data_IF_564740694700
#
_entry.id   IF_564740694700
#
_cell.length_a   1.000
_cell.length_b   1.000
_cell.length_c   1.000
_cell.angle_alpha   90.00
_cell.angle_beta   90.00
_cell.angle_gamma   90.00
#
_symmetry.space_group_name_H-M   'P 1'
#
loop_
_entity.id
_entity.type
_entity.pdbx_description
1 polymer ?
#
# COMPACT_ATOMS: atom_id res chain seq x y z
N UNK A 1 18.70 -1.08 21.70
CA UNK A 1 19.72 -2.16 22.53
C UNK A 1 20.80 -2.66 22.02
N UNK A 2 22.22 -2.30 22.77
CA UNK A 2 23.06 -2.90 21.91
C UNK A 2 24.01 -2.77 20.34
N UNK A 3 24.76 -1.99 20.44
CA UNK A 3 25.93 -1.85 19.13
C UNK A 3 26.43 -2.94 19.17
N UNK A 4 26.89 -3.81 18.53
CA UNK A 4 27.95 -4.61 18.20
C UNK A 4 29.57 -4.24 17.28
N UNK A 5 30.19 -3.72 18.38
CA UNK A 5 31.54 -3.58 17.74
C UNK A 5 32.32 -5.07 17.21
N UNK A 6 32.99 -4.92 16.35
CA UNK A 6 33.45 -6.50 15.48
C UNK A 6 34.85 -6.06 16.05
N UNK A 7 35.60 -6.69 16.57
CA UNK A 7 37.28 -6.32 16.51
C UNK A 7 37.67 -6.81 15.38
N UNK A 8 39.33 -5.62 15.13
CA UNK A 8 39.75 -6.38 13.96
C UNK A 8 41.36 -6.74 14.79
N UNK A 9 41.67 -7.69 14.10
CA UNK A 9 42.81 -8.36 13.61
C UNK A 9 43.15 -8.41 12.10
N UNK A 10 43.85 -8.47 11.38
CA UNK A 10 45.53 -8.11 11.03
C UNK A 10 46.29 -9.11 10.73
N UNK A 11 46.86 -8.71 9.45
CA UNK A 11 47.74 -9.75 8.75
C UNK A 11 47.37 -9.87 7.09
N UNK A 12 47.68 -10.25 6.23
CA UNK A 12 48.63 -9.00 5.49
C UNK A 12 48.37 -8.36 4.16
N UNK A 13 49.32 -7.30 3.74
CA UNK A 13 49.02 -6.53 2.74
C UNK A 13 49.25 -7.37 1.18
N UNK A 14 48.08 -6.59 0.57
CA UNK A 14 48.23 -5.31 -0.42
C UNK A 14 47.40 -4.45 -0.57
N UNK A 15 47.95 -3.14 -0.92
CA UNK A 15 47.51 -2.27 -0.80
C UNK A 15 46.09 -1.49 -2.20
N UNK A 16 45.60 0.15 -1.86
CA UNK A 16 44.14 0.75 -1.69
C UNK A 16 43.30 1.04 -2.84
N UNK A 17 42.23 0.63 -2.44
CA UNK A 17 41.07 1.08 -3.14
C UNK A 17 40.06 2.14 -1.86
N UNK A 18 40.42 3.51 -2.31
CA UNK A 18 40.48 4.81 -1.68
C UNK A 18 38.81 4.75 -0.28
N UNK A 19 39.23 4.86 0.56
CA UNK A 19 38.90 5.04 2.23
C UNK A 19 37.39 5.72 1.65
N UNK A 20 36.18 5.43 1.14
CA UNK A 20 35.07 6.10 1.58
C UNK A 20 34.22 5.66 2.78
N UNK A 21 34.31 7.00 3.65
CA UNK A 21 34.00 6.99 4.83
C UNK A 21 32.06 6.98 4.78
N UNK A 22 31.71 5.87 5.65
CA UNK A 22 30.39 5.32 5.43
C UNK A 22 29.98 6.15 7.06
N UNK A 23 28.77 6.50 7.17
CA UNK A 23 28.26 7.43 8.33
C UNK A 23 26.48 6.90 8.47
N UNK A 24 26.20 5.99 9.34
CA UNK A 24 24.72 5.36 9.71
C UNK A 24 23.73 6.49 10.82
N UNK A 25 22.93 7.24 10.83
CA UNK A 25 22.29 8.18 11.72
C UNK A 25 21.21 7.44 12.10
N UNK A 26 20.59 6.84 13.21
CA UNK A 26 19.38 6.37 13.41
C UNK A 26 18.89 6.78 14.66
N UNK A 27 19.14 8.18 14.85
CA UNK A 27 18.77 8.64 15.66
C UNK A 27 19.50 10.02 16.36
N UNK A 28 18.59 10.72 15.39
CA UNK A 28 18.89 12.66 15.64
C UNK A 28 17.68 13.62 16.01
N UNK A 29 16.48 12.74 16.95
CA UNK A 29 15.66 13.29 17.78
C UNK A 29 15.67 13.72 19.12
N UNK A 30 15.51 14.62 19.74
CA UNK A 30 16.41 15.37 20.54
C UNK A 30 16.82 15.84 21.28
N UNK A 31 18.06 16.45 20.75
CA UNK A 31 19.19 17.12 21.82
C UNK A 31 19.92 18.30 20.39
N UNK A 32 18.92 18.61 19.49
CA UNK A 32 19.24 20.38 19.40
C UNK A 32 18.02 21.29 19.61
N UNK A 33 16.92 21.08 20.46
CA UNK A 33 16.26 21.97 20.92
C UNK A 33 16.63 22.45 21.78
N UNK A 34 17.66 23.75 20.91
CA UNK A 34 18.17 24.95 22.07
C UNK A 34 18.62 25.75 21.17
N UNK A 35 18.63 26.23 20.34
CA UNK A 35 18.89 27.59 20.22
C UNK A 35 17.69 28.57 19.46
N UNK A 36 17.52 30.03 20.25
CA UNK A 36 16.46 30.73 19.90
C UNK A 36 16.08 31.40 18.74
N UNK A 37 15.29 31.56 18.34
CA UNK A 37 14.38 32.15 17.48
C UNK A 37 15.31 32.53 16.31
N UNK A 38 15.18 32.01 15.54
CA UNK A 38 15.82 32.73 14.26
C UNK A 38 14.73 32.38 13.15
N UNK A 39 13.56 33.87 13.13
CA UNK A 39 13.22 34.04 12.01
C UNK A 39 13.97 33.83 10.26
N UNK A 40 14.16 33.35 9.84
CA UNK A 40 14.72 33.17 8.61
C UNK A 40 14.22 33.88 7.54
N UNK A 41 14.92 35.43 7.81
CA UNK A 41 14.22 36.05 6.31
C UNK A 41 15.80 35.29 5.28
N UNK A 42 15.29 35.15 4.56
CA UNK A 42 16.23 34.55 2.95
C UNK A 42 16.74 36.53 2.94
N UNK A 43 17.66 36.21 2.70
CA UNK A 43 18.33 37.38 2.53
C UNK A 43 18.50 37.14 0.68
N UNK A 44 17.80 38.08 -0.12
CA UNK A 44 18.24 38.38 -1.30
C UNK A 44 19.51 38.88 -1.96
N UNK A 45 20.32 38.18 -1.25
CA UNK A 45 22.00 38.75 -2.02
C UNK A 45 22.45 36.93 -2.25
N UNK A 46 22.06 36.27 -1.91
CA UNK A 46 22.57 34.80 -2.60
C UNK A 46 21.80 34.35 -3.97
N UNK A 47 21.00 35.72 -4.59
CA UNK A 47 20.52 35.57 -5.90
C UNK A 47 21.93 36.05 -6.68
N UNK A 48 23.34 34.90 -7.04
CA UNK A 48 24.29 35.52 -8.37
C UNK A 48 24.79 34.55 -9.01
N UNK A 49 24.06 33.12 -8.51
CA UNK A 49 24.83 32.13 -10.07
C UNK A 49 23.39 31.77 -10.56
N UNK A 50 23.79 32.36 -12.02
CA UNK A 50 23.06 31.72 -12.92
C UNK A 50 22.58 30.11 -13.03
N UNK A 51 21.76 29.44 -12.72
CA UNK A 51 21.62 28.50 -13.55
C UNK A 51 20.23 28.77 -14.95
N UNK A 52 20.64 28.04 -15.90
CA UNK A 52 20.32 28.31 -17.34
C UNK A 52 18.91 27.39 -17.68
N UNK A 53 18.44 26.74 -16.98
CA UNK A 53 17.55 26.10 -17.41
C UNK A 53 16.12 26.57 -16.59
N UNK A 54 15.41 27.35 -17.88
CA UNK A 54 14.18 27.09 -18.25
C UNK A 54 13.32 26.19 -18.28
N UNK A 55 13.68 24.91 -17.34
CA UNK A 55 12.11 23.97 -17.14
C UNK A 55 11.31 24.61 -17.29
N UNK A 56 10.04 23.42 -17.86
CA UNK A 56 8.59 24.24 -18.39
C UNK A 56 7.87 23.93 -16.72
N UNK A 57 8.07 25.00 -16.03
CA UNK A 57 7.93 24.40 -14.53
C UNK A 57 6.12 24.79 -14.59
N UNK A 58 5.46 25.67 -15.58
CA UNK A 58 4.52 25.62 -15.61
C UNK A 58 3.60 24.69 -16.01
N UNK A 59 4.03 23.79 -17.26
CA UNK A 59 3.17 22.49 -17.83
C UNK A 59 3.56 21.43 -16.10
N UNK A 60 4.97 21.36 -15.72
CA UNK A 60 4.85 20.53 -14.61
C UNK A 60 3.73 20.21 -13.14
N UNK A 61 3.62 22.07 -12.63
CA UNK A 61 2.47 22.29 -12.28
C UNK A 61 1.38 22.35 -12.40
N UNK A 62 0.70 22.17 -13.70
CA UNK A 62 -0.32 22.43 -14.54
C UNK A 62 -0.79 20.76 -13.97
N UNK A 63 0.15 19.55 -14.56
CA UNK A 63 0.25 18.40 -14.44
C UNK A 63 0.10 18.18 -13.53
N UNK A 64 0.65 18.02 -12.17
CA UNK A 64 0.93 17.66 -10.87
C UNK A 64 -1.06 18.54 -10.40
N UNK A 65 -0.87 19.61 -10.57
CA UNK A 65 -2.33 19.96 -10.26
C UNK A 65 -4.03 19.12 -10.64
N UNK A 66 -3.79 18.73 -11.83
CA UNK A 66 -4.09 17.35 -12.18
C UNK A 66 -4.62 16.08 -11.60
N UNK A 67 -3.63 15.76 -11.34
CA UNK A 67 -3.61 14.15 -9.97
C UNK A 67 -3.75 14.65 -8.51
N UNK A 68 -3.70 15.99 -8.23
CA UNK A 68 -4.02 16.42 -7.03
C UNK A 68 -5.67 16.38 -6.75
N UNK A 69 -6.54 16.37 -8.21
CA UNK A 69 -7.69 16.42 -8.00
C UNK A 69 -8.26 15.09 -8.41
N UNK A 70 -8.73 14.55 -7.30
CA UNK A 70 -9.18 12.79 -7.38
C UNK A 70 -10.24 12.65 -7.73
N UNK A 71 -11.19 13.85 -8.27
CA UNK A 71 -12.29 12.63 -9.70
C UNK A 71 -11.31 12.66 -11.16
N UNK A 72 -10.76 13.96 -11.07
CA UNK A 72 -10.36 13.48 -12.73
C UNK A 72 -9.10 12.85 -12.87
N UNK A 73 -8.39 12.28 -11.87
CA UNK A 73 -7.01 11.68 -11.60
C UNK A 73 -8.47 10.28 -11.89
N UNK A 74 -9.25 9.59 -10.94
CA UNK A 74 -9.59 8.73 -10.94
C UNK A 74 -10.61 8.25 -12.34
N UNK A 75 -11.26 9.10 -12.59
CA UNK A 75 -11.74 9.24 -14.44
C UNK A 75 -10.94 8.91 -15.46
N UNK A 76 -9.38 9.42 -15.09
CA UNK A 76 -8.27 9.39 -16.46
C UNK A 76 -7.76 7.51 -16.10
N UNK A 77 -7.52 7.04 -14.86
CA UNK A 77 -6.97 6.03 -14.31
C UNK A 77 -7.98 4.62 -14.97
N UNK A 78 -9.01 5.21 -14.64
CA UNK A 78 -10.23 4.60 -14.89
C UNK A 78 -10.70 4.20 -16.31
N UNK A 79 -10.32 4.78 -17.29
CA UNK A 79 -10.09 5.21 -18.72
C UNK A 79 -9.19 4.32 -19.76
N UNK A 80 -8.43 4.42 -18.74
CA UNK A 80 -7.18 3.58 -19.03
C UNK A 80 -7.38 2.05 -18.66
N UNK A 81 -7.78 2.19 -17.77
CA UNK A 81 -8.11 0.37 -17.05
C UNK A 81 -9.21 -0.19 -18.38
N UNK A 82 -10.00 0.21 -18.65
CA UNK A 82 -11.26 0.25 -19.71
C UNK A 82 -10.23 -0.18 -20.93
N UNK A 83 -9.29 0.62 -21.15
CA UNK A 83 -9.23 0.57 -22.68
C UNK A 83 -7.97 -1.11 -23.04
N UNK A 84 -7.75 -1.62 -22.00
CA UNK A 84 -6.72 -2.79 -21.55
C UNK A 84 -5.18 -2.65 -22.41
N UNK A 85 -4.90 -0.87 -22.41
CA UNK A 85 -3.49 -0.86 -22.05
C UNK A 85 -2.28 -1.43 -21.55
N UNK A 86 -1.35 -1.53 -21.89
CA UNK A 86 -0.63 -2.57 -21.27
C UNK A 86 0.33 -1.46 -20.09
N UNK A 87 0.06 -1.97 -18.88
CA UNK A 87 0.46 -1.46 -17.94
C UNK A 87 1.82 -1.48 -17.57
N UNK A 88 3.06 -1.02 -17.87
CA UNK A 88 4.50 -1.25 -18.01
C UNK A 88 4.95 -0.25 -16.74
N UNK A 89 5.54 -0.94 -15.55
CA UNK A 89 5.75 -0.26 -14.53
C UNK A 89 7.20 0.32 -14.94
N UNK A 90 7.58 1.34 -14.24
CA UNK A 90 8.09 2.80 -14.53
C UNK A 90 9.49 2.29 -13.56
N UNK A 91 10.55 1.66 -14.03
CA UNK A 91 11.63 0.79 -13.74
C UNK A 91 12.84 2.29 -13.60
N UNK A 92 13.42 2.18 -12.15
CA UNK A 92 14.81 2.94 -12.53
C UNK A 92 15.76 2.86 -13.16
N UNK A 93 16.87 3.29 -13.94
CA UNK A 93 17.68 3.01 -14.65
C UNK A 93 19.26 1.92 -13.51
N UNK A 94 19.67 1.18 -14.28
CA UNK A 94 20.42 -0.08 -14.48
C UNK A 94 21.22 -0.11 -13.37
N UNK A 95 21.81 1.47 -13.59
CA UNK A 95 23.05 1.89 -12.44
C UNK A 95 21.97 2.46 -11.28
N UNK A 96 20.63 2.75 -11.04
CA UNK A 96 20.54 3.65 -10.17
C UNK A 96 19.71 2.37 -9.38
N UNK A 97 19.15 1.22 -9.74
CA UNK A 97 18.17 0.06 -9.07
C UNK A 97 19.78 -0.57 -8.55
N UNK A 98 20.93 -0.86 -9.13
CA UNK A 98 21.98 -1.46 -8.37
C UNK A 98 22.41 -0.27 -7.05
N UNK A 99 22.31 0.67 -7.58
CA UNK A 99 22.57 1.29 -6.12
C UNK A 99 21.63 1.19 -4.71
N UNK A 100 20.21 1.28 -4.87
CA UNK A 100 19.41 1.16 -4.33
C UNK A 100 19.70 0.03 -4.19
N UNK A 101 19.39 -1.82 -4.43
CA UNK A 101 20.04 -2.90 -3.91
C UNK A 101 21.17 -3.02 -2.90
N UNK A 102 22.03 -2.14 -3.64
CA UNK A 102 23.09 -2.26 -2.06
C UNK A 102 22.89 -1.32 -1.28
N UNK A 103 22.62 -0.15 -1.34
CA UNK A 103 22.20 0.55 -0.02
C UNK A 103 20.83 -0.60 0.76
N UNK A 104 19.92 -0.88 0.39
CA UNK A 104 18.51 -2.13 0.86
C UNK A 104 19.67 -2.78 1.65
N UNK A 105 20.48 -3.20 1.36
CA UNK A 105 21.42 -4.38 1.56
C UNK A 105 22.36 -3.91 3.15
N UNK A 106 22.82 -2.67 3.03
CA UNK A 106 23.40 -2.21 3.74
C UNK A 106 22.17 -1.60 5.38
N UNK A 107 21.16 -1.50 4.74
CA UNK A 107 20.22 -0.86 5.70
C UNK A 107 19.38 -2.20 6.43
N UNK A 108 19.21 -3.15 5.67
CA UNK A 108 18.83 -4.77 5.99
C UNK A 108 19.88 -5.07 7.09
N UNK A 109 21.20 -5.11 6.80
CA UNK A 109 22.12 -5.46 7.58
C UNK A 109 21.90 -5.06 9.37
N UNK A 110 22.17 -3.44 9.12
CA UNK A 110 21.99 -2.19 10.12
C UNK A 110 20.83 -2.73 11.36
N UNK A 111 19.79 -2.34 10.38
CA UNK A 111 18.96 -1.80 10.95
C UNK A 111 17.66 -3.36 11.25
N UNK A 112 17.70 -4.33 10.57
CA UNK A 112 17.15 -5.57 10.57
C UNK A 112 16.14 -5.44 9.61
N UNK A 113 15.48 -6.67 8.90
CA UNK A 113 14.49 -7.07 7.58
C UNK A 113 13.04 -6.02 8.07
N UNK A 114 12.61 -5.16 7.57
CA UNK A 114 11.55 -4.38 8.09
C UNK A 114 10.00 -4.73 7.13
N UNK A 115 9.49 -4.87 7.50
CA UNK A 115 7.80 -5.81 6.64
C UNK A 115 7.00 -4.22 6.80
N UNK A 116 6.60 -3.37 8.04
CA UNK A 116 6.09 -2.28 8.01
C UNK A 116 6.63 -0.98 7.00
N UNK A 117 5.50 0.02 6.60
CA UNK A 117 5.71 1.16 6.38
C UNK A 117 6.64 2.50 6.66
N UNK A 118 7.88 2.08 5.69
CA UNK A 118 8.95 2.85 5.94
C UNK A 118 9.35 3.62 5.25
N UNK A 119 10.47 4.34 5.07
CA UNK A 119 11.10 5.22 4.54
C UNK A 119 12.84 5.41 5.07
N UNK A 120 14.08 5.51 3.93
CA UNK A 120 15.17 6.02 4.29
C UNK A 120 15.79 6.49 3.29
N UNK A 121 16.60 7.20 3.75
CA UNK A 121 17.37 8.07 2.50
C UNK A 121 18.86 8.16 2.58
N UNK A 122 19.59 7.68 1.26
CA UNK A 122 20.50 7.92 1.20
C UNK A 122 21.33 9.30 0.73
N UNK A 123 22.44 10.42 1.55
CA UNK A 123 22.96 11.46 0.84
C UNK A 123 24.28 10.70 -0.01
N UNK A 124 24.67 10.34 -1.01
CA UNK A 124 25.76 10.36 -1.46
C UNK A 124 26.62 11.62 -2.59
N UNK A 125 27.84 11.38 -1.15
CA UNK A 125 28.75 12.99 -1.79
C UNK A 125 29.88 11.88 -2.41
N UNK A 126 30.59 12.79 -2.86
CA UNK A 126 31.98 11.78 -3.54
C UNK A 126 33.00 11.36 -2.64
N UNK A 127 33.33 11.66 -1.12
CA UNK A 127 34.21 11.02 -0.31
C UNK A 127 33.42 10.87 0.97
N UNK A 128 31.99 11.01 0.50
CA UNK A 128 31.19 10.39 1.98
C UNK A 128 29.72 9.80 1.52
N UNK A 129 29.49 9.07 2.09
CA UNK A 129 28.09 8.20 2.04
C UNK A 129 27.28 8.92 3.86
N UNK A 130 26.31 9.18 3.77
CA UNK A 130 25.53 9.50 4.87
C UNK A 130 23.83 8.68 4.67
N UNK A 131 23.67 7.99 5.20
CA UNK A 131 22.60 6.83 5.24
C UNK A 131 21.52 7.27 6.52
N UNK A 132 20.21 7.53 6.56
CA UNK A 132 19.69 7.53 8.01
C UNK A 132 18.30 7.49 7.46
N UNK A 133 17.76 6.94 8.43
CA UNK A 133 16.16 6.48 8.82
C UNK A 133 16.61 4.74 9.30
N UNK A 134 15.42 3.77 9.20
CA UNK A 134 14.56 3.94 8.74
C UNK A 134 13.66 4.51 9.66
N UNK A 135 12.40 5.57 9.06
CA UNK A 135 11.62 6.27 9.73
C UNK A 135 10.50 5.36 8.94
N UNK A 136 9.59 5.67 10.32
CA UNK A 136 8.29 5.14 10.30
C UNK A 136 6.80 6.66 10.05
N UNK A 137 5.49 6.04 9.28
CA UNK A 137 4.50 7.06 9.32
C UNK A 137 4.19 7.51 11.14
N UNK A 138 3.63 8.80 11.62
CA UNK A 138 3.48 8.76 13.14
C UNK A 138 1.68 9.39 12.44
N UNK A 139 1.01 8.39 12.19
CA UNK A 139 -0.78 8.72 11.92
C UNK A 139 -1.71 9.25 12.81
N UNK A 140 -1.10 9.54 14.30
CA UNK A 140 -1.62 10.19 15.18
C UNK A 140 -1.69 11.40 14.74
N UNK A 141 -0.10 11.90 14.37
CA UNK A 141 -0.08 13.54 13.99
C UNK A 141 -0.31 13.68 12.19
N UNK A 142 -0.67 12.81 11.64
CA UNK A 142 -0.75 12.75 10.14
C UNK A 142 0.25 13.17 9.51
N UNK A 143 1.65 12.77 10.08
CA UNK A 143 3.04 12.85 9.52
C UNK A 143 3.67 11.65 8.75
N UNK A 144 4.15 11.50 8.04
CA UNK A 144 4.38 10.03 6.70
C UNK A 144 5.75 10.15 7.22
N UNK A 145 6.47 9.06 6.73
CA UNK A 145 7.75 9.02 6.92
C UNK A 145 8.48 9.54 5.60
N UNK A 146 7.89 10.58 4.96
CA UNK A 146 8.43 11.02 3.79
C UNK A 146 8.51 12.58 4.15
N UNK A 147 7.79 13.09 4.89
CA UNK A 147 7.99 14.22 5.84
C UNK A 147 9.58 14.34 6.60
N UNK A 148 9.80 13.50 7.20
CA UNK A 148 11.33 13.38 7.70
C UNK A 148 11.97 13.21 6.76
N UNK A 149 11.95 12.41 6.10
CA UNK A 149 13.24 12.28 4.98
C UNK A 149 13.38 13.89 4.06
N UNK A 150 12.38 14.54 3.96
CA UNK A 150 12.61 15.61 3.45
C UNK A 150 12.72 16.71 4.34
N UNK A 151 12.77 16.37 5.23
CA UNK A 151 13.36 17.94 6.24
C UNK A 151 14.65 17.16 6.64
N UNK A 152 14.71 16.34 6.59
CA UNK A 152 16.54 15.80 7.41
C UNK A 152 17.42 16.40 6.01
N UNK A 153 16.57 15.73 4.60
CA UNK A 153 17.85 16.40 3.52
C UNK A 153 17.88 17.56 3.38
N UNK A 154 16.47 18.19 4.14
CA UNK A 154 16.82 19.90 3.66
C UNK A 154 17.88 20.50 4.68
N UNK A 155 17.74 19.65 5.66
CA UNK A 155 18.55 20.19 7.12
C UNK A 155 20.65 20.11 6.57
N UNK A 156 20.42 18.83 6.05
CA UNK A 156 21.82 18.39 5.48
C UNK A 156 22.57 19.17 4.45
N UNK A 157 21.57 19.78 3.51
CA UNK A 157 21.69 20.31 2.56
C UNK A 157 22.33 21.87 2.93
N UNK A 158 21.19 22.67 3.82
CA UNK A 158 21.82 23.70 3.81
C UNK A 158 22.37 23.69 5.27
N UNK A 159 23.44 22.81 5.53
CA UNK A 159 24.58 23.33 6.69
C UNK A 159 25.74 23.25 5.63
N UNK A 160 25.72 22.97 4.57
CA UNK A 160 27.11 22.79 4.13
C UNK A 160 27.20 24.18 2.94
N UNK A 161 28.31 24.17 2.49
CA UNK A 161 28.79 24.48 0.81
C UNK A 161 28.90 22.89 0.07
N UNK A 162 27.38 22.93 -0.54
CA UNK A 162 26.96 21.78 -1.58
C UNK A 162 27.90 21.98 -3.03
N UNK A 163 28.84 21.00 -3.39
CA UNK A 163 29.09 20.81 -4.27
C UNK A 163 27.99 19.87 -5.51
N UNK A 164 28.24 20.67 -6.92
CA UNK A 164 26.88 19.52 -7.75
C UNK A 164 26.98 18.48 -8.36
N UNK A 165 27.97 17.83 -7.43
CA UNK A 165 27.71 15.82 -7.87
C UNK A 165 27.03 15.27 -6.81
N UNK A 166 26.07 15.86 -5.64
CA UNK A 166 26.21 15.17 -4.82
C UNK A 166 24.56 14.41 -5.50
N UNK A 167 24.57 12.80 -4.74
CA UNK A 167 23.01 12.48 -5.29
C UNK A 167 22.01 12.45 -4.06
N UNK A 168 20.90 12.24 -4.06
CA UNK A 168 20.40 12.20 -2.98
C UNK A 168 19.01 10.76 -3.33
N UNK A 169 18.84 9.76 -2.98
CA UNK A 169 18.49 8.43 -2.79
C UNK A 169 17.33 8.33 -2.12
N UNK A 170 16.13 8.27 -2.14
CA UNK A 170 15.31 8.13 -1.17
C UNK A 170 14.71 6.57 -1.62
N UNK A 171 14.38 6.28 -0.53
CA UNK A 171 13.74 4.38 -0.55
C UNK A 171 12.32 4.79 0.30
N UNK A 172 11.15 4.36 -0.07
CA UNK A 172 9.80 4.18 0.50
C UNK A 172 9.64 2.95 0.13
N UNK A 173 8.85 1.99 0.73
CA UNK A 173 8.57 0.92 1.44
C UNK A 173 7.33 0.79 0.25
N UNK A 174 5.94 1.80 0.47
CA UNK A 174 5.08 2.10 -0.30
C UNK A 174 5.32 3.33 -1.52
N UNK A 175 4.78 3.58 -2.56
CA UNK A 175 4.50 4.76 -3.15
C UNK A 175 4.53 5.58 -2.50
N UNK A 176 5.33 7.07 -2.71
CA UNK A 176 4.94 8.29 -1.89
C UNK A 176 3.47 8.54 -2.35
N UNK A 177 2.26 8.80 -1.25
CA UNK A 177 0.89 9.26 -1.64
C UNK A 177 0.64 10.56 -2.56
N UNK A 178 -0.17 10.50 -3.23
CA UNK A 178 -1.18 11.43 -4.37
C UNK A 178 -1.85 12.17 -4.07
N UNK A 179 -2.22 11.67 -2.64
CA UNK A 179 -3.48 12.18 -1.68
C UNK A 179 -3.52 12.46 -0.50
N UNK A 180 -3.80 13.24 0.35
CA UNK A 180 -3.38 13.02 1.98
C UNK A 180 -4.68 13.56 2.19
N UNK A 181 -5.63 12.95 3.32
CA UNK A 181 -6.35 13.48 3.74
C UNK A 181 -6.13 13.97 5.02
N UNK A 182 -5.79 15.17 4.88
CA UNK A 182 -5.81 15.93 6.66
C UNK A 182 -6.96 16.81 6.21
N UNK A 183 -7.28 17.52 7.65
CA UNK A 183 -8.28 18.59 7.98
C UNK A 183 -7.66 19.84 6.99
N UNK A 184 -9.32 20.29 5.97
CA UNK A 184 -8.91 21.52 5.13
C UNK A 184 -8.41 22.64 5.62
N UNK A 185 -8.27 22.32 7.32
CA UNK A 185 -7.37 23.73 7.73
C UNK A 185 -5.99 23.29 7.76
N UNK A 186 -5.64 22.32 7.92
CA UNK A 186 -4.12 21.96 7.77
C UNK A 186 -3.67 21.11 6.17
N UNK A 187 -2.82 22.29 5.28
CA UNK A 187 -3.01 22.39 4.26
C UNK A 187 -1.54 21.49 3.63
N UNK A 188 -1.86 20.25 3.85
CA UNK A 188 -0.26 19.25 3.44
C UNK A 188 -0.29 18.99 2.81
N UNK A 189 0.49 19.10 1.60
CA UNK A 189 0.63 18.68 0.17
C UNK A 189 0.64 17.07 0.40
N UNK A 190 0.55 16.10 -0.72
CA UNK A 190 0.40 15.20 -1.00
C UNK A 190 2.42 14.22 -1.52
N UNK A 191 2.50 13.42 -0.22
CA UNK A 191 4.41 13.53 -0.36
C UNK A 191 4.86 13.14 -2.06
N UNK A 192 4.41 12.52 -2.32
CA UNK A 192 4.82 12.60 -3.68
C UNK A 192 5.00 14.06 -4.55
N UNK A 193 4.20 15.01 -4.33
CA UNK A 193 4.44 16.27 -5.20
C UNK A 193 5.44 17.12 -4.03
N UNK A 194 5.43 16.82 -2.65
CA UNK A 194 6.56 17.44 -1.55
C UNK A 194 7.94 17.47 -2.07
N UNK A 195 8.17 16.11 -2.60
CA UNK A 195 9.57 15.20 -3.17
C UNK A 195 9.24 15.98 -4.29
N UNK A 196 8.98 16.15 -5.39
CA UNK A 196 9.23 16.65 -6.80
C UNK A 196 9.80 18.09 -6.56
N UNK A 197 8.60 19.03 -5.45
CA UNK A 197 8.79 20.39 -5.57
C UNK A 197 10.57 20.07 -5.12
N UNK A 198 10.85 19.64 -3.84
CA UNK A 198 12.09 19.57 -2.64
C UNK A 198 12.67 19.26 -4.09
N UNK A 199 13.04 18.32 -4.67
CA UNK A 199 13.82 17.69 -5.51
C UNK A 199 14.05 18.92 -7.00
N UNK A 200 13.20 19.21 -6.91
CA UNK A 200 13.28 20.78 -7.95
C UNK A 200 14.36 22.18 -7.06
N UNK A 201 13.86 22.34 -6.04
CA UNK A 201 14.89 23.30 -5.06
C UNK A 201 15.81 22.98 -5.15
N UNK A 202 16.08 21.81 -4.55
CA UNK A 202 17.64 21.05 -4.20
C UNK A 202 18.21 20.82 -5.78
N UNK A 203 17.94 20.82 -6.36
CA UNK A 203 18.73 20.43 -7.95
C UNK A 203 18.99 22.41 -8.35
N UNK A 204 17.71 23.34 -8.21
CA UNK A 204 18.19 24.76 -8.23
C UNK A 204 19.45 25.36 -7.58
N UNK A 205 18.87 25.00 -6.46
CA UNK A 205 19.90 26.24 -5.47
C UNK A 205 21.26 24.93 -5.81
N UNK A 206 21.33 23.16 -5.30
CA UNK A 206 22.74 22.87 -4.91
C UNK A 206 22.94 22.07 -6.22
N UNK A 207 22.80 22.19 -7.26
CA UNK A 207 22.76 21.14 -8.36
C UNK A 207 22.56 19.35 -7.94
N UNK A 208 21.25 19.17 -6.80
CA UNK A 208 21.41 17.48 -6.32
C UNK A 208 20.74 17.12 -6.95
N UNK A 209 20.97 15.80 -7.33
CA UNK A 209 19.96 14.87 -8.79
C UNK A 209 19.39 13.97 -7.11
N UNK A 210 17.74 13.69 -7.66
CA UNK A 210 17.21 13.56 -6.35
C UNK A 210 16.94 11.88 -7.38
N UNK A 211 17.37 10.65 -7.09
CA UNK A 211 16.38 9.38 -7.08
C UNK A 211 15.51 8.69 -6.31
N UNK A 212 13.90 8.59 -6.39
CA UNK A 212 13.03 7.54 -5.53
C UNK A 212 12.69 6.17 -5.66
N UNK A 213 12.95 5.35 -4.86
CA UNK A 213 13.05 4.22 -5.33
C UNK A 213 11.47 3.96 -4.43
N UNK A 214 10.96 3.11 -4.96
CA UNK A 214 9.34 2.57 -4.06
C UNK A 214 9.09 1.06 -4.57
N UNK A 215 8.88 -0.04 -3.74
CA UNK A 215 8.87 -1.37 -3.59
C UNK A 215 7.06 -1.68 -4.00
N UNK A 216 6.37 -1.28 -3.37
CA UNK A 216 4.64 -0.99 -3.41
C UNK A 216 3.87 -0.30 -4.27
N UNK A 217 3.57 -0.32 -5.04
CA UNK A 217 2.13 0.76 -5.52
C UNK A 217 0.96 0.97 -4.75
N UNK A 218 1.41 2.28 -3.67
CA UNK A 218 0.45 2.39 -2.81
C UNK A 218 -0.99 3.27 -3.23
N UNK A 219 -0.50 4.38 -4.47
CA UNK A 219 -1.58 4.79 -5.02
C UNK A 219 -2.51 5.77 -4.09
N UNK A 220 -3.49 5.80 -4.29
CA UNK A 220 -4.42 6.38 -3.54
C UNK A 220 -4.91 6.11 -2.30
N UNK A 221 -4.89 6.36 -1.21
CA UNK A 221 -4.83 5.64 -0.16
C UNK A 221 -6.34 6.71 0.74
N UNK A 222 -7.53 6.41 1.33
CA UNK A 222 -8.55 6.61 1.90
C UNK A 222 -10.07 6.57 1.53
N UNK A 223 -10.59 7.16 1.29
CA UNK A 223 -12.11 7.00 0.45
C UNK A 223 -12.05 6.98 -0.72
N UNK A 224 -11.00 6.32 -1.24
CA UNK A 224 -10.86 5.24 -2.86
C UNK A 224 -10.51 4.13 -2.80
N UNK A 225 -10.46 3.41 -1.35
CA UNK A 225 -10.42 2.18 -0.86
C UNK A 225 -12.41 1.62 -1.18
N UNK A 226 -12.89 2.77 -1.21
CA UNK A 226 -14.47 3.02 -1.67
C UNK A 226 -14.55 2.87 -2.82
N UNK A 227 -13.71 3.32 -4.38
CA UNK A 227 -14.20 2.85 -5.66
C UNK A 227 -14.91 1.91 -6.17
N UNK A 228 -14.35 0.75 -5.15
CA UNK A 228 -14.73 -0.53 -5.44
C UNK A 228 -15.78 -1.47 -4.19
N UNK A 229 -16.22 -0.41 -3.24
CA UNK A 229 -16.96 -1.19 -2.43
C UNK A 229 -18.19 -1.82 -2.23
N UNK A 230 -19.14 -0.97 -3.59
CA UNK A 230 -20.20 -1.30 -3.88
C UNK A 230 -20.36 -2.75 -4.46
N UNK A 231 -18.90 -2.71 -4.77
CA UNK A 231 -18.74 -4.51 -5.59
C UNK A 231 -18.64 -5.85 -4.14
N UNK A 232 -20.14 -5.96 -3.77
CA UNK A 232 -20.43 -7.06 -3.11
C UNK A 232 -20.46 -8.38 -3.49
N UNK A 233 -21.07 -9.46 -3.24
CA UNK A 233 -21.04 -10.72 -3.72
C UNK A 233 -22.16 -10.79 -4.89
N UNK A 234 -23.48 -10.11 -4.46
CA UNK A 234 -24.25 -9.81 -5.57
C UNK A 234 -24.01 -9.12 -7.07
N UNK A 235 -23.23 -8.61 -6.79
CA UNK A 235 -22.46 -7.80 -7.76
C UNK A 235 -22.12 -8.31 -8.89
N UNK A 236 -21.10 -9.46 -7.97
CA UNK A 236 -19.59 -10.28 -8.81
C UNK A 236 -20.59 -11.56 -9.58
N UNK A 237 -21.66 -11.54 -8.57
CA UNK A 237 -22.67 -13.24 -9.86
C UNK A 237 -23.14 -12.28 -10.67
N UNK A 238 -23.82 -11.14 -10.69
CA UNK A 238 -24.57 -10.20 -11.89
C UNK A 238 -23.25 -9.87 -13.30
N UNK A 239 -22.05 -9.65 -12.43
CA UNK A 239 -21.10 -9.45 -13.63
C UNK A 239 -20.23 -10.77 -14.28
N UNK A 240 -20.61 -12.41 -13.89
CA UNK A 240 -20.18 -13.28 -14.03
C UNK A 240 -21.23 -13.59 -15.07
N UNK A 241 -22.51 -13.55 -14.96
CA UNK A 241 -23.42 -14.19 -15.25
C UNK A 241 -23.97 -13.24 -16.65
N UNK A 242 -23.72 -11.71 -16.35
CA UNK A 242 -24.38 -10.99 -17.64
C UNK A 242 -23.06 -11.25 -19.02
N UNK A 243 -23.35 -11.06 -20.27
CA UNK A 243 -22.46 -11.04 -21.30
C UNK A 243 -21.88 -9.72 -21.88
N UNK A 244 -22.61 -8.98 -21.43
CA UNK A 244 -22.30 -7.00 -21.50
C UNK A 244 -22.78 -6.05 -20.62
N UNK A 245 -22.87 -4.89 -20.45
CA UNK A 245 -23.14 -3.90 -19.45
C UNK A 245 -24.62 -4.12 -19.46
N UNK A 246 -25.29 -4.51 -20.94
CA UNK A 246 -26.91 -4.37 -20.86
C UNK A 246 -27.82 -5.24 -19.83
N UNK A 247 -26.93 -6.74 -20.72
CA UNK A 247 -27.57 -7.68 -19.69
C UNK A 247 -27.09 -7.54 -18.26
N UNK A 248 -26.01 -7.08 -18.07
CA UNK A 248 -25.84 -6.99 -16.33
C UNK A 248 -26.34 -6.16 -15.70
N UNK A 249 -27.01 -4.98 -16.16
CA UNK A 249 -27.98 -3.94 -15.42
C UNK A 249 -29.15 -4.36 -15.05
N UNK A 250 -29.78 -5.41 -16.38
CA UNK A 250 -30.61 -5.86 -16.37
C UNK A 250 -31.34 -6.98 -15.16
N UNK A 251 -29.85 -7.65 -14.65
CA UNK A 251 -29.97 -8.57 -14.07
C UNK A 251 -30.04 -7.67 -12.31
N UNK A 252 -29.03 -6.82 -12.18
CA UNK A 252 -28.81 -5.93 -11.36
C UNK A 252 -29.66 -5.77 -10.84
N UNK A 253 -31.41 -4.90 -11.64
CA UNK A 253 -32.03 -4.25 -11.47
C UNK A 253 -33.35 -5.26 -11.08
N UNK A 254 -32.98 -6.46 -11.35
CA UNK A 254 -33.92 -6.94 -10.38
C UNK A 254 -33.50 -7.47 -9.13
N UNK A 255 -33.04 -7.17 -8.67
CA UNK A 255 -32.54 -7.68 -7.53
C UNK A 255 -32.51 -6.23 -6.39
N UNK A 256 -33.39 -5.85 -5.23
CA UNK A 256 -34.04 -5.38 -4.43
C UNK A 256 -32.48 -5.10 -3.50
N UNK A 257 -32.57 -3.62 -3.43
CA UNK A 257 -31.29 -3.07 -2.66
C UNK A 257 -30.03 -3.33 -3.50
N UNK A 258 -29.92 -3.34 -4.76
CA UNK A 258 -28.73 -3.50 -5.62
C UNK A 258 -28.76 -2.37 -7.12
N UNK A 259 -27.83 -1.27 -6.60
CA UNK A 259 -27.93 -0.34 -7.32
C UNK A 259 -26.66 -0.90 -8.56
N UNK A 260 -27.25 -0.90 -9.65
CA UNK A 260 -25.82 -0.90 -10.74
C UNK A 260 -24.53 -0.23 -11.11
N UNK A 261 -23.42 -0.39 -10.94
CA UNK A 261 -22.43 -0.26 -11.52
C UNK A 261 -22.12 0.57 -12.72
N UNK A 262 -21.49 1.74 -12.75
CA UNK A 262 -21.36 2.32 -14.24
C UNK A 262 -20.66 1.34 -15.26
N UNK A 263 -20.58 1.62 -16.58
CA UNK A 263 -20.37 0.92 -17.33
C UNK A 263 -18.54 0.22 -16.71
N UNK A 264 -17.80 1.46 -16.94
CA UNK A 264 -16.41 1.94 -17.07
C UNK A 264 -16.34 0.51 -16.05
N UNK A 265 -16.96 0.33 -14.48
CA UNK A 265 -16.41 -0.32 -13.43
C UNK A 265 -16.56 -1.63 -13.58
N UNK A 266 -18.28 -2.49 -14.34
CA UNK A 266 -18.18 -3.30 -14.89
C UNK A 266 -17.30 -3.68 -15.50
N UNK A 267 -16.96 -3.26 -16.62
CA UNK A 267 -16.02 -4.00 -18.07
C UNK A 267 -14.52 -4.22 -16.66
N UNK A 268 -14.23 -3.18 -15.94
CA UNK A 268 -12.74 -3.68 -15.59
C UNK A 268 -13.24 -4.87 -14.51
N UNK A 269 -13.88 -4.76 -14.20
CA UNK A 269 -14.65 -5.81 -12.60
C UNK A 269 -15.01 -7.15 -14.12
N UNK A 270 -15.13 -7.16 -14.72
CA UNK A 270 -15.42 -8.14 -15.70
C UNK A 270 -14.40 -8.93 -16.41
N UNK A 271 -13.27 -8.08 -16.29
CA UNK A 271 -12.00 -8.52 -17.40
C UNK A 271 -10.97 -9.32 -15.93
N UNK A 272 -11.66 -8.37 -14.43
CA UNK A 272 -10.76 -9.31 -13.45
C UNK A 272 -11.54 -10.79 -13.20
N UNK A 273 -12.75 -10.99 -13.28
CA UNK A 273 -13.38 -12.24 -12.75
C UNK A 273 -13.31 -12.94 -14.59
N UNK A 274 -12.76 -12.58 -15.40
CA UNK A 274 -12.42 -13.30 -16.78
C UNK A 274 -10.77 -13.97 -16.71
N UNK A 275 -9.96 -13.35 -15.64
CA UNK A 275 -8.43 -13.83 -15.76
C UNK A 275 -8.42 -14.82 -14.69
N UNK A 276 -8.03 -16.02 -15.38
CA UNK A 276 -7.84 -17.33 -14.57
C UNK A 276 -7.31 -17.33 -13.32
N UNK A 277 -7.92 -16.20 -12.38
CA UNK A 277 -7.57 -16.06 -10.92
C UNK A 277 -8.81 -16.36 -10.65
N UNK A 278 -9.39 -17.60 -10.67
CA UNK A 278 -10.45 -17.87 -9.99
C UNK A 278 -10.37 -18.83 -8.59
N UNK A 279 -9.09 -18.44 -7.73
CA UNK A 279 -8.40 -19.15 -6.60
C UNK A 279 -8.34 -17.65 -5.93
N UNK A 280 -9.34 -17.77 -4.77
CA UNK A 280 -8.80 -17.21 -3.16
C UNK A 280 -8.19 -17.88 -1.83
N UNK A 281 -7.96 -17.15 -1.17
CA UNK A 281 -7.11 -17.65 0.16
C UNK A 281 -8.26 -17.44 0.76
N UNK A 282 -8.85 -18.05 1.68
CA UNK A 282 -9.75 -17.91 2.70
C UNK A 282 -8.96 -17.10 4.24
N UNK A 283 -7.70 -17.26 4.55
CA UNK A 283 -6.60 -16.82 5.51
C UNK A 283 -5.63 -15.61 4.30
N UNK A 284 -5.85 -14.66 4.83
CA UNK A 284 -4.52 -13.90 4.20
C UNK A 284 -3.76 -13.65 5.90
N UNK A 285 -2.31 -13.40 5.76
CA UNK A 285 -1.02 -13.85 6.76
C UNK A 285 -1.31 -12.22 7.93
N UNK A 286 -2.06 -11.62 7.20
CA UNK A 286 -2.49 -10.21 7.74
C UNK A 286 -3.37 -9.59 8.29
N UNK A 287 -5.01 -10.62 8.44
CA UNK A 287 -6.20 -10.17 9.24
C UNK A 287 -6.35 -10.85 10.06
N UNK A 288 -6.30 -11.06 11.51
CA UNK A 288 -7.18 -11.69 12.52
C UNK A 288 -8.56 -10.23 12.61
N UNK A 289 -9.32 -10.76 11.74
CA UNK A 289 -10.68 -10.22 11.71
C UNK A 289 -11.50 -11.24 12.67
N UNK A 290 -12.50 -10.48 13.38
CA UNK A 290 -13.54 -11.34 14.56
C UNK A 290 -14.51 -12.05 13.22
N UNK A 291 -14.15 -13.39 12.57
CA UNK A 291 -14.55 -14.12 11.75
C UNK A 291 -16.00 -15.05 12.57
N UNK A 292 -15.65 -15.03 13.68
CA UNK A 292 -17.29 -15.45 14.44
C UNK A 292 -18.14 -14.51 14.73
N UNK A 293 -17.97 -13.60 14.04
CA UNK A 293 -19.03 -12.47 13.73
C UNK A 293 -20.31 -13.19 13.12
N UNK A 294 -19.87 -14.00 11.37
CA UNK A 294 -20.55 -14.95 10.91
C UNK A 294 -20.89 -15.42 11.66
N UNK A 295 -20.81 -16.39 12.46
CA UNK A 295 -21.62 -16.83 13.32
C UNK A 295 -22.25 -16.65 14.28
N UNK A 296 -22.87 -15.42 14.69
CA UNK A 296 -23.54 -14.83 15.50
C UNK A 296 -24.76 -15.02 15.55
N UNK A 297 -25.41 -14.70 14.15
CA UNK A 297 -26.50 -15.07 13.79
C UNK A 297 -27.14 -16.95 14.16
N UNK A 298 -26.10 -17.48 14.01
CA UNK A 298 -26.39 -19.09 14.62
C UNK A 298 -26.99 -18.73 16.20
N UNK A 299 -26.42 -17.71 17.10
CA UNK A 299 -27.15 -18.16 18.86
C UNK A 299 -28.35 -17.32 18.70
N UNK A 300 -28.73 -16.71 18.05
CA UNK A 300 -30.09 -16.12 18.29
C UNK A 300 -30.90 -17.29 17.98
N UNK A 301 -30.51 -18.42 17.07
CA UNK A 301 -31.73 -19.66 17.10
C UNK A 301 -31.61 -20.33 18.56
N UNK A 302 -31.35 -20.01 19.50
CA UNK A 302 -31.55 -20.51 20.76
C UNK A 302 -32.19 -19.68 21.78
N UNK A 303 -32.72 -18.06 21.32
CA UNK A 303 -33.31 -16.92 22.39
C UNK A 303 -34.96 -17.90 22.80
N UNK A 304 -35.00 -18.36 22.16
CA UNK A 304 -36.24 -19.55 22.62
C UNK A 304 -36.57 -20.47 23.59
N UNK A 305 -34.89 -21.04 23.95
CA UNK A 305 -34.32 -22.12 24.50
C UNK A 305 -34.15 -21.51 26.71
N UNK A 306 -34.87 -22.28 27.55
CA UNK A 306 -34.25 -21.84 28.63
C UNK A 306 -33.70 -22.82 29.37
N UNK A 307 -32.68 -22.26 30.67
CA UNK A 307 -31.76 -23.18 31.85
C UNK A 307 -30.08 -23.82 30.56
N UNK A 308 -30.03 -25.06 31.18
CA UNK A 308 -29.21 -25.86 30.42
C UNK A 308 -28.92 -26.18 29.21
N UNK A 309 -29.98 -26.35 28.62
CA UNK A 309 -30.58 -26.89 26.87
C UNK A 309 -29.84 -25.66 26.22
N UNK A 310 -30.18 -24.50 26.84
CA UNK A 310 -29.10 -23.07 25.83
C UNK A 310 -27.92 -23.23 26.49
N UNK A 311 -27.60 -23.47 27.38
CA UNK A 311 -25.85 -23.62 27.34
C UNK A 311 -25.17 -24.83 26.99
N UNK A 312 -25.79 -25.83 26.56
CA UNK A 312 -25.41 -26.90 26.09
C UNK A 312 -25.01 -26.35 24.25
N UNK A 313 -26.66 -26.00 23.73
CA UNK A 313 -25.98 -25.46 22.54
C UNK A 313 -25.23 -24.51 22.45
N UNK A 314 -25.38 -23.51 23.00
CA UNK A 314 -24.28 -22.38 22.93
C UNK A 314 -22.73 -23.11 23.20
N UNK A 315 -22.61 -24.45 23.90
CA UNK A 315 -21.02 -24.74 23.91
C UNK A 315 -20.73 -25.42 22.74
N UNK A 316 -21.74 -26.50 22.22
CA UNK A 316 -21.81 -27.25 20.87
C UNK A 316 -21.31 -26.21 19.80
N UNK A 317 -22.20 -24.99 19.44
CA UNK A 317 -21.68 -24.06 18.76
C UNK A 317 -20.41 -23.28 18.79
N UNK A 318 -19.65 -22.85 19.86
CA UNK A 318 -18.61 -22.77 19.89
C UNK A 318 -17.50 -23.74 19.55
N UNK A 319 -17.59 -25.05 19.97
CA UNK A 319 -17.55 -26.04 19.40
C UNK A 319 -17.29 -26.32 17.90
N UNK A 320 -18.22 -26.09 17.68
CA UNK A 320 -18.11 -26.29 16.23
C UNK A 320 -17.60 -24.98 15.43
N UNK A 321 -17.83 -24.38 15.69
CA UNK A 321 -16.93 -22.96 15.34
C UNK A 321 -15.44 -23.14 15.39
N UNK A 322 -14.98 -22.98 16.31
CA UNK A 322 -13.17 -23.48 16.88
C UNK A 322 -12.89 -24.94 15.59
N UNK A 323 -14.04 -25.77 15.64
CA UNK A 323 -13.42 -27.13 14.80
C UNK A 323 -12.87 -26.44 12.94
N UNK A 324 -14.47 -25.85 12.78
CA UNK A 324 -14.60 -24.88 11.26
C UNK A 324 -13.05 -24.35 10.99
N UNK A 325 -12.47 -23.67 12.21
CA UNK A 325 -11.40 -22.80 12.00
C UNK A 325 -10.10 -23.54 10.74
N UNK A 326 -10.09 -25.23 11.18
CA UNK A 326 -9.32 -25.78 10.67
C UNK A 326 -9.41 -25.53 8.68
N UNK A 327 -10.64 -25.09 8.84
CA UNK A 327 -10.83 -25.61 7.57
C UNK A 327 -10.02 -24.22 6.65
N UNK A 328 -10.30 -23.20 7.11
CA UNK A 328 -9.59 -21.59 6.55
C UNK A 328 -8.26 -21.79 6.67
N UNK A 329 -7.91 -22.17 5.15
CA UNK A 329 -6.33 -22.15 4.57
C UNK A 329 -6.23 -20.97 3.63
N UNK A 330 -4.70 -20.59 4.01
CA UNK A 330 -3.99 -19.33 3.13
C UNK A 330 -3.90 -19.92 1.43
N UNK A 331 -3.99 -21.44 1.50
CA UNK A 331 -3.51 -22.13 -0.20
C UNK A 331 -5.10 -21.33 -0.73
N UNK A 332 -4.32 -20.72 -1.90
CA UNK A 332 -6.05 -20.45 -2.97
C UNK A 332 -6.71 -21.42 -3.40
N UNK A 333 -8.14 -21.22 -3.39
CA UNK A 333 -9.09 -22.61 -4.22
C UNK A 333 -9.90 -21.70 -4.60
N UNK A 334 -11.20 -22.48 -5.60
CA UNK A 334 -12.31 -21.87 -6.03
C UNK A 334 -13.61 -21.89 -4.82
N UNK A 335 -13.96 -21.03 -5.50
CA UNK A 335 -15.00 -20.45 -4.67
C UNK A 335 -16.21 -21.86 -4.49
N UNK A 336 -15.83 -22.70 -5.23
CA UNK A 336 -16.96 -23.90 -5.35
C UNK A 336 -15.93 -25.18 -4.23
N UNK A 337 -14.64 -24.82 -4.53
CA UNK A 337 -13.97 -25.77 -3.36
C UNK A 337 -14.26 -25.43 -1.63
N UNK A 338 -14.15 -24.47 -1.94
CA UNK A 338 -14.41 -23.31 -0.42
C UNK A 338 -15.87 -23.82 0.06
N UNK A 339 -16.97 -23.63 -1.11
CA UNK A 339 -18.04 -24.16 -0.03
C UNK A 339 -18.31 -25.75 -0.43
N UNK A 340 -17.84 -26.38 -0.99
CA UNK A 340 -18.23 -28.03 -0.82
C UNK A 340 -17.52 -28.46 0.48
N UNK A 341 -15.86 -27.44 1.09
CA UNK A 341 -15.63 -27.88 2.38
C UNK A 341 -16.39 -27.65 3.38
N UNK A 342 -17.14 -26.60 3.43
CA UNK A 342 -18.17 -26.71 4.43
C UNK A 342 -19.29 -26.96 4.64
N UNK A 343 -20.10 -27.47 3.67
CA UNK A 343 -21.03 -28.53 3.22
C UNK A 343 -20.42 -30.06 4.06
N UNK A 344 -19.41 -30.56 3.24
CA UNK A 344 -18.58 -31.84 4.01
C UNK A 344 -18.51 -31.69 5.28
N UNK A 345 -18.04 -30.63 5.92
CA UNK A 345 -17.63 -30.67 7.14
C UNK A 345 -18.80 -30.36 7.79
N UNK A 346 -20.02 -29.64 7.71
CA UNK A 346 -21.16 -29.51 8.28
C UNK A 346 -22.09 -31.38 8.39
N UNK A 347 -22.06 -31.78 7.45
CA UNK A 347 -22.52 -33.36 7.56
C UNK A 347 -21.14 -34.32 8.20
N UNK A 348 -20.03 -33.83 8.65
CA UNK A 348 -19.18 -34.75 9.05
C UNK A 348 -19.29 -34.22 10.94
N UNK A 349 -19.58 -33.36 10.79
CA UNK A 349 -19.12 -32.78 12.17
C UNK A 349 -20.39 -33.45 13.54
N UNK A 350 -19.48 -34.52 14.27
CA UNK A 350 -20.36 -35.17 15.31
C UNK A 350 -20.77 -33.95 16.69
N UNK A 351 -21.95 -34.11 16.69
CA UNK A 351 -22.89 -33.55 17.77
C UNK A 351 -22.79 -34.27 18.94
N UNK A 352 -22.98 -33.74 20.04
CA UNK A 352 -22.88 -34.44 21.30
C UNK A 352 -24.45 -34.93 20.95
N UNK A 353 -24.36 -36.38 22.07
CA UNK A 353 -25.86 -36.98 22.40
C UNK A 353 -26.59 -36.41 23.09
N UNK A 354 -26.57 -34.92 23.25
CA UNK A 354 -27.51 -34.55 24.31
C UNK A 354 -28.38 -33.57 23.13
N UNK A 355 -27.95 -33.15 22.25
CA UNK A 355 -28.77 -32.15 20.98
C UNK A 355 -29.73 -33.36 20.32
N UNK A 356 -30.97 -32.54 20.49
CA UNK A 356 -31.71 -33.80 19.79
C UNK A 356 -31.45 -33.70 18.06
N UNK A 357 -31.81 -34.25 16.94
CA UNK A 357 -31.56 -34.64 15.50
C UNK A 357 -31.96 -33.45 15.13
N UNK A 358 -33.35 -33.09 15.35
CA UNK A 358 -34.15 -31.82 14.80
C UNK A 358 -33.15 -30.58 14.67
N UNK A 359 -32.55 -30.38 16.22
CA UNK A 359 -31.65 -29.05 16.29
C UNK A 359 -30.51 -29.28 15.22
N UNK A 360 -29.73 -30.90 15.82
CA UNK A 360 -28.58 -31.08 14.95
C UNK A 360 -28.65 -30.59 13.37
N UNK A 361 -30.03 -30.92 12.67
CA UNK A 361 -30.44 -30.44 11.33
C UNK A 361 -30.40 -28.90 11.06
N UNK A 362 -31.38 -28.24 11.85
CA UNK A 362 -31.46 -26.77 12.06
C UNK A 362 -29.55 -26.48 12.12
N UNK A 363 -29.11 -26.58 13.19
CA UNK A 363 -27.23 -26.15 13.22
C UNK A 363 -26.90 -26.35 11.96
N UNK A 364 -27.06 -27.36 11.20
CA UNK A 364 -26.29 -27.74 9.93
C UNK A 364 -26.39 -26.72 8.88
N UNK A 365 -27.64 -26.40 8.90
CA UNK A 365 -28.74 -25.56 7.68
C UNK A 365 -28.28 -24.22 7.71
N UNK A 366 -28.21 -23.46 9.20
CA UNK A 366 -27.75 -22.44 9.73
C UNK A 366 -25.99 -22.36 9.52
N UNK A 367 -25.50 -23.48 9.95
CA UNK A 367 -23.82 -23.13 9.56
C UNK A 367 -23.46 -23.38 8.25
N UNK A 368 -23.88 -24.11 7.43
CA UNK A 368 -23.83 -23.90 5.72
C UNK A 368 -24.51 -22.28 5.10
N UNK A 369 -25.68 -21.98 5.75
CA UNK A 369 -25.72 -20.63 5.57
C UNK A 369 -24.43 -19.58 5.80
N UNK A 370 -24.12 -19.59 7.06
CA UNK A 370 -22.76 -19.08 7.62
C UNK A 370 -21.94 -18.47 7.27
N UNK A 371 -21.63 -20.25 6.67
CA UNK A 371 -20.37 -20.94 5.76
C UNK A 371 -20.21 -20.08 4.49
N UNK A 372 -21.29 -20.23 3.70
CA UNK A 372 -21.91 -19.72 2.46
C UNK A 372 -21.82 -18.09 2.68
N UNK A 373 -22.65 -17.30 3.48
CA UNK A 373 -22.15 -15.74 3.56
C UNK A 373 -20.52 -15.68 3.70
N UNK A 374 -19.96 -16.40 4.48
CA UNK A 374 -18.61 -15.40 4.55
C UNK A 374 -17.46 -16.03 3.59
N UNK A 375 -17.88 -17.10 3.02
CA UNK A 375 -16.85 -17.30 1.90
C UNK A 375 -17.40 -16.54 0.76
N UNK A 376 -18.52 -16.42 0.31
CA UNK A 376 -19.22 -15.28 -0.39
C UNK A 376 -18.48 -13.60 -0.43
N UNK A 377 -18.42 -13.19 0.74
CA UNK A 377 -17.94 -11.72 1.07
C UNK A 377 -17.03 -12.35 1.27
N UNK A 378 -15.79 -13.06 1.77
CA UNK A 378 -14.07 -13.14 1.83
C UNK A 378 -13.75 -12.94 -0.50
N UNK A 379 -14.96 -13.53 -1.49
CA UNK A 379 -14.65 -13.66 -2.45
C UNK A 379 -14.71 -12.55 -3.37
N UNK A 380 -15.64 -11.37 -2.82
CA UNK A 380 -15.96 -10.39 -3.26
C UNK A 380 -14.51 -8.96 -2.58
N UNK A 381 -14.69 -9.20 -1.68
CA UNK A 381 -13.05 -8.48 -0.87
C UNK A 381 -11.85 -9.05 -1.59
N UNK A 382 -11.65 -10.06 -2.15
CA UNK A 382 -10.63 -10.71 -3.01
C UNK A 382 -10.65 -10.07 -4.49
N UNK A 383 -11.84 -10.05 -4.81
CA UNK A 383 -12.33 -8.84 -6.44
C UNK A 383 -12.09 -7.62 -6.16
N UNK A 384 -12.68 -6.84 -4.70
CA UNK A 384 -11.82 -5.71 -4.72
C UNK A 384 -10.69 -5.54 -4.11
N UNK A 385 -9.95 -5.95 -3.59
CA UNK A 385 -8.19 -6.05 -3.89
C UNK A 385 -7.69 -6.04 -4.71
N UNK A 386 -7.86 -7.11 -6.05
CA UNK A 386 -7.03 -7.15 -7.14
C UNK A 386 -7.73 -5.90 -8.03
N UNK A 387 -8.83 -5.08 -7.96
CA UNK A 387 -9.30 -4.18 -8.60
C UNK A 387 -8.55 -3.77 -8.19
N UNK A 388 -8.53 -2.84 -6.67
CA UNK A 388 -7.66 -1.57 -5.90
C UNK A 388 -6.26 -1.71 -6.63
N UNK A 389 -5.80 -2.92 -6.45
CA UNK A 389 -4.12 -3.12 -6.83
C UNK A 389 -4.04 -2.59 -8.28
N UNK A 390 -4.84 -3.22 -9.26
CA UNK A 390 -4.57 -2.53 -10.35
C UNK A 390 -4.79 -1.11 -10.37
N UNK A 391 -5.87 -0.50 -9.85
CA UNK A 391 -6.19 0.52 -9.95
C UNK A 391 -4.98 2.01 -9.33
N UNK A 392 -4.51 1.21 -8.48
CA UNK A 392 -3.07 1.98 -7.62
C UNK A 392 -1.76 1.76 -8.58
N UNK A 393 -1.80 0.78 -9.10
CA UNK A 393 -0.92 0.30 -9.95
C UNK A 393 -0.62 1.22 -11.22
N UNK A 394 -1.69 1.27 -11.69
CA UNK A 394 -2.23 2.20 -12.91
C UNK A 394 -2.35 3.95 -12.65
N UNK A 395 -2.60 4.19 -11.56
CA UNK A 395 -2.64 5.58 -10.63
C UNK A 395 -1.08 5.66 -10.82
N UNK A 396 0.04 5.18 -9.98
CA UNK A 396 1.41 5.61 -9.93
C UNK A 396 2.10 5.52 -11.07
N UNK A 397 2.01 4.97 -12.52
CA UNK A 397 2.56 4.60 -13.24
C UNK A 397 2.02 5.83 -14.42
N UNK A 398 0.97 6.18 -14.72
CA UNK A 398 0.35 6.86 -15.11
C UNK A 398 1.13 8.33 -15.06
N UNK A 399 0.65 8.19 -13.57
CA UNK A 399 1.14 9.82 -12.68
C UNK A 399 3.14 10.19 -13.27
N UNK A 400 3.49 8.46 -13.01
CA UNK A 400 5.10 9.20 -13.29
C UNK A 400 5.23 9.62 -14.80
N UNK A 401 4.91 8.62 -15.60
CA UNK A 401 4.78 8.98 -17.00
C UNK A 401 4.32 10.41 -17.52
N UNK A 402 3.37 10.81 -16.99
CA UNK A 402 2.67 12.55 -17.24
C UNK A 402 4.18 13.38 -16.30
N UNK A 403 4.93 12.97 -14.99
CA UNK A 403 5.83 14.28 -14.64
C UNK A 403 6.91 13.52 -14.91
N UNK A 404 7.61 12.45 -15.39
CA UNK A 404 9.10 12.08 -15.83
C UNK A 404 9.19 13.13 -16.97
N UNK A 405 8.19 13.20 -18.10
CA UNK A 405 8.69 14.48 -18.97
C UNK A 405 9.37 15.57 -19.07
N UNK A 406 9.01 16.24 -17.77
CA UNK A 406 9.45 17.37 -17.07
C UNK A 406 11.21 17.31 -15.98
N UNK A 407 10.77 16.01 -15.37
CA UNK A 407 11.61 15.97 -14.16
C UNK A 407 13.11 15.34 -14.58
N UNK A 408 13.26 14.50 -15.63
CA UNK A 408 14.19 13.76 -16.37
C UNK A 408 15.79 14.17 -15.85
N UNK A 409 15.78 15.65 -16.26
CA UNK A 409 16.61 16.15 -15.84
C UNK A 409 17.63 16.33 -14.05
N UNK A 410 16.85 16.05 -13.37
CA UNK A 410 17.13 16.61 -11.88
C UNK A 410 16.35 15.42 -10.86
N UNK A 411 15.25 14.53 -11.45
CA UNK A 411 14.30 13.64 -10.96
C UNK A 411 14.29 12.44 -11.42
N UNK A 412 14.71 11.41 -10.69
CA UNK A 412 14.26 9.70 -11.04
C UNK A 412 13.53 9.18 -9.97
N UNK A 413 12.34 8.79 -10.82
CA UNK A 413 11.23 7.95 -9.78
C UNK A 413 11.15 6.89 -10.36
N UNK A 414 10.87 5.44 -10.09
CA UNK A 414 10.45 4.00 -10.26
C UNK A 414 10.65 3.00 -9.28
N UNK A 415 10.24 2.22 -9.69
CA UNK A 415 9.68 1.16 -8.78
C UNK A 415 11.22 0.33 -8.63
N UNK A 416 10.94 -0.57 -7.77
CA UNK A 416 12.37 -1.46 -6.94
C UNK A 416 12.17 -2.77 -7.29
N UNK A 417 13.07 -3.51 -7.76
CA UNK A 417 12.85 -5.24 -7.68
C UNK A 417 13.81 -5.75 -6.73
N UNK A 418 13.01 -5.57 -5.43
CA UNK A 418 14.34 -6.29 -4.04
C UNK A 418 14.42 -7.33 -4.08
#
# INVERSE_FOLDING_TARGET
KFGRKRPLFSGHEEQPLSSCKRMCLTDWSNRALQHDGLKAYVSPTWVSRRTKYLTDTKGLFGQILFWSNTENSAKKVLEHLRSKAAIVDTLLSDSVSRKFSAFHRDMTEECGAEAKQHSWAVLEKPEEIIMYGPYYPNYNNGEHSEDIIIKQTQELLCSRDVPEDWKVYVFTMNSPCLVRNTDPCINTDPCMLSLIHKAWEWWRVHGVKTHIGYVRCWGFKGNKENLFKEINFRQVECITQGVDYESYSKLADKITDLNPLCETVFSIAKDVLRSDKKHFPMMSSDQKQDRRSYFKSMSCSFEGKQGDEKKHLTTELNTMIEAAEALLSEKPESIEEHLEKGEAFSMAHTFSSQVCEALRDEMRVRFQQCWREMVQDRYAEFVRDELTEKFNRSTVQLFLQDVQTFTRQYLQIGKLQL
#
